data_IF_772103161823
#
_entry.id   IF_772103161823
#
_cell.length_a   1.000
_cell.length_b   1.000
_cell.length_c   1.000
_cell.angle_alpha   90.00
_cell.angle_beta   90.00
_cell.angle_gamma   90.00
#
_symmetry.space_group_name_H-M   'P 1'
#
loop_
_entity.id
_entity.type
_entity.pdbx_description
1 polymer ?
#
# COMPACT_ATOMS: atom_id res chain seq x y z
N UNK A 1 -6.90 -1.42 5.92
CA UNK A 1 -7.16 -1.17 3.95
C UNK A 1 -7.10 0.38 4.14
N UNK A 2 -6.19 1.26 4.82
CA UNK A 2 -5.58 2.47 3.76
C UNK A 2 -5.19 1.10 2.75
N UNK A 3 -5.60 1.95 1.13
CA UNK A 3 -4.70 1.53 0.01
C UNK A 3 -3.84 0.49 0.15
N UNK A 4 -3.88 -0.79 0.18
CA UNK A 4 -2.81 -1.50 1.04
C UNK A 4 -1.35 -1.44 0.17
N UNK A 5 -0.54 -1.11 1.05
CA UNK A 5 0.73 -0.94 0.42
C UNK A 5 1.24 -2.23 0.00
N UNK A 6 1.52 -2.06 -1.78
CA UNK A 6 2.76 -2.37 -2.47
C UNK A 6 3.90 -2.59 -1.48
N UNK A 7 4.59 -3.12 -0.45
CA UNK A 7 5.49 -2.82 0.04
C UNK A 7 6.75 -2.82 -0.53
N UNK A 8 8.02 -1.94 -0.83
CA UNK A 8 9.08 -1.66 -1.11
C UNK A 8 9.67 -0.11 -1.22
N UNK A 9 10.68 -0.14 -0.34
CA UNK A 9 10.98 0.82 0.33
C UNK A 9 12.73 1.25 0.56
N UNK A 10 13.10 2.75 0.61
CA UNK A 10 14.32 2.76 1.10
C UNK A 10 14.19 4.82 1.49
N UNK A 11 14.76 4.81 2.45
CA UNK A 11 15.32 6.44 2.62
C UNK A 11 16.10 7.92 1.87
N UNK A 12 16.02 9.20 2.36
CA UNK A 12 16.76 9.44 3.45
C UNK A 12 16.30 11.36 3.11
N UNK A 13 17.00 11.92 4.86
CA UNK A 13 16.49 12.82 5.19
C UNK A 13 17.50 14.56 4.51
N UNK A 14 16.57 15.70 4.95
CA UNK A 14 17.51 16.61 5.48
C UNK A 14 16.81 17.78 6.28
N UNK A 15 16.75 18.39 7.29
CA UNK A 15 16.50 19.66 7.95
C UNK A 15 17.32 20.81 7.94
N UNK A 16 16.05 22.01 7.75
CA UNK A 16 16.40 23.31 8.03
C UNK A 16 16.48 24.29 6.91
N UNK A 17 15.54 25.29 7.12
CA UNK A 17 16.02 26.83 7.44
C UNK A 17 14.52 27.33 7.86
N UNK A 18 14.49 28.06 8.70
CA UNK A 18 13.24 28.97 9.26
C UNK A 18 13.60 30.31 8.71
N UNK A 19 12.52 30.97 7.46
CA UNK A 19 12.44 32.68 6.85
C UNK A 19 10.88 32.90 7.55
N UNK A 20 11.08 34.16 7.96
CA UNK A 20 9.97 34.78 8.76
C UNK A 20 9.72 35.86 7.53
N UNK A 21 8.43 35.83 6.64
CA UNK A 21 7.26 36.93 6.47
C UNK A 21 6.01 36.79 6.42
N UNK A 22 5.48 37.32 6.65
CA UNK A 22 3.68 37.70 7.09
C UNK A 22 2.60 37.30 6.05
N UNK A 23 2.02 36.75 6.07
CA UNK A 23 0.13 37.23 5.59
C UNK A 23 -0.46 35.84 6.45
N UNK A 24 -1.58 35.99 7.49
CA UNK A 24 -2.55 35.55 8.02
C UNK A 24 -3.81 35.76 6.80
N UNK A 25 -3.19 34.21 6.17
CA UNK A 25 -4.52 33.05 5.68
C UNK A 25 -4.62 32.28 6.67
N UNK A 26 -6.04 32.37 6.53
CA UNK A 26 -6.75 31.99 8.33
C UNK A 26 -6.73 30.12 7.25
N UNK A 27 -5.62 29.22 7.92
CA UNK A 27 -5.02 28.24 8.14
C UNK A 27 -6.20 27.15 7.62
N UNK A 28 -6.54 26.27 7.27
CA UNK A 28 -7.95 25.38 7.12
C UNK A 28 -7.81 24.36 8.61
N UNK A 29 -9.09 24.56 9.35
CA UNK A 29 -8.28 23.70 10.78
C UNK A 29 -8.77 22.49 10.48
N UNK A 30 -8.50 21.55 11.13
CA UNK A 30 -7.69 20.00 10.93
C UNK A 30 -9.17 19.21 10.31
N UNK A 31 -10.67 19.85 11.18
CA UNK A 31 -11.90 19.90 10.66
C UNK A 31 -11.89 19.72 8.88
N UNK A 32 -11.08 20.26 8.33
CA UNK A 32 -11.43 20.62 6.83
C UNK A 32 -10.76 19.06 6.63
N UNK A 33 -10.26 18.33 7.04
CA UNK A 33 -10.65 16.89 6.31
C UNK A 33 -11.84 15.88 6.87
N UNK A 34 -13.00 16.34 7.76
CA UNK A 34 -13.69 16.34 7.88
C UNK A 34 -14.51 15.58 6.46
N UNK A 35 -15.38 14.61 6.08
CA UNK A 35 -15.61 14.15 4.67
C UNK A 35 -14.89 12.61 4.19
N UNK A 36 -15.93 12.70 3.05
CA UNK A 36 -15.24 11.29 2.43
C UNK A 36 -14.67 11.57 0.92
N UNK A 37 -13.39 10.86 0.94
CA UNK A 37 -12.69 11.34 -0.10
C UNK A 37 -12.31 10.68 -1.08
N UNK A 38 -12.29 10.93 -2.22
CA UNK A 38 -12.03 9.77 -3.37
C UNK A 38 -10.73 9.89 -4.10
N UNK A 39 -9.92 8.69 -4.01
CA UNK A 39 -8.27 8.70 -4.37
C UNK A 39 -8.71 8.97 -5.97
N UNK A 40 -7.71 9.52 -6.71
CA UNK A 40 -7.08 9.86 -7.83
C UNK A 40 -5.95 9.09 -8.17
N UNK A 41 -6.29 7.84 -8.41
CA UNK A 41 -5.23 6.76 -9.39
C UNK A 41 -4.19 7.50 -10.34
N UNK A 42 -4.58 8.29 -10.90
CA UNK A 42 -3.95 8.66 -11.94
C UNK A 42 -2.80 9.95 -11.56
N UNK A 43 -3.01 10.43 -10.28
CA UNK A 43 -2.34 11.17 -9.32
C UNK A 43 -1.07 10.49 -8.81
N UNK A 44 -0.83 9.14 -8.73
CA UNK A 44 -0.29 8.66 -8.15
C UNK A 44 1.31 8.27 -8.49
N UNK A 45 2.09 8.88 -7.97
CA UNK A 45 3.78 8.68 -7.74
C UNK A 45 4.36 8.54 -7.05
N UNK A 46 5.56 7.15 -7.70
CA UNK A 46 6.20 6.12 -6.49
C UNK A 46 7.52 6.74 -6.48
N UNK A 47 8.57 6.14 -5.57
CA UNK A 47 9.69 6.61 -4.70
C UNK A 47 10.02 5.42 -3.93
N UNK A 48 11.02 4.86 -4.35
CA UNK A 48 12.18 3.62 -3.71
C UNK A 48 12.64 2.71 -4.87
N UNK A 49 13.33 1.67 -4.38
CA UNK A 49 13.76 1.12 -5.23
C UNK A 49 12.90 -0.25 -5.82
N UNK A 50 13.29 -0.60 -7.03
CA UNK A 50 12.81 -1.55 -7.72
C UNK A 50 12.55 -3.01 -6.44
N UNK A 51 11.29 -3.25 -7.16
CA UNK A 51 11.38 -5.03 -6.76
C UNK A 51 11.76 -5.99 -7.22
N UNK A 52 12.69 -7.06 -6.41
CA UNK A 52 13.47 -7.98 -7.04
C UNK A 52 12.66 -9.74 -6.81
N UNK A 53 11.95 -10.14 -7.97
CA UNK A 53 11.70 -11.64 -7.75
C UNK A 53 11.93 -12.41 -8.76
N UNK A 54 12.80 -13.45 -8.43
CA UNK A 54 13.09 -14.79 -9.49
C UNK A 54 12.62 -15.56 -9.14
N UNK A 55 12.16 -16.25 -10.75
CA UNK A 55 11.25 -17.91 -10.62
C UNK A 55 12.43 -18.47 -11.71
N UNK A 56 13.00 -19.55 -10.93
CA UNK A 56 14.12 -20.29 -11.32
C UNK A 56 14.18 -21.36 -10.72
N UNK A 57 14.26 -22.55 -11.73
CA UNK A 57 14.76 -23.94 -10.61
C UNK A 57 13.88 -24.64 -10.22
N UNK A 58 12.41 -24.24 -10.29
CA UNK A 58 11.05 -24.48 -10.16
C UNK A 58 10.72 -23.47 -8.86
N UNK A 59 11.72 -22.49 -8.14
CA UNK A 59 11.32 -21.65 -6.90
C UNK A 59 10.92 -20.39 -7.40
N UNK A 60 9.98 -19.86 -6.66
CA UNK A 60 10.00 -18.30 -6.57
C UNK A 60 10.69 -17.77 -5.31
N UNK A 61 11.34 -16.76 -5.49
CA UNK A 61 12.09 -15.79 -4.84
C UNK A 61 11.65 -14.73 -4.66
N UNK A 62 11.27 -13.95 -3.76
CA UNK A 62 10.77 -12.57 -3.67
C UNK A 62 11.61 -12.30 -2.59
N UNK A 63 12.83 -11.76 -3.33
CA UNK A 63 14.31 -10.39 -2.99
C UNK A 63 14.09 -9.76 -1.79
N UNK A 64 12.83 -8.71 -2.39
CA UNK A 64 12.89 -7.63 -1.67
C UNK A 64 11.43 -7.68 -1.07
N UNK A 65 10.46 -8.72 -0.76
CA UNK A 65 9.50 -8.80 0.11
C UNK A 65 10.20 -8.78 1.61
N UNK A 66 8.94 -8.31 2.89
CA UNK A 66 10.04 -7.96 3.78
C UNK A 66 9.02 -8.97 5.05
N UNK A 67 9.38 -9.67 5.52
CA UNK A 67 11.25 -10.76 5.11
C UNK A 67 11.01 -10.49 3.97
N UNK A 68 12.11 -11.65 2.97
CA UNK A 68 12.23 -12.01 2.21
C UNK A 68 11.34 -13.42 1.80
N UNK A 69 10.79 -14.18 0.80
CA UNK A 69 10.62 -15.14 0.46
C UNK A 69 10.87 -16.38 -0.16
N UNK A 70 11.03 -17.62 0.00
CA UNK A 70 11.18 -18.87 -0.61
C UNK A 70 10.16 -19.76 -0.83
N UNK A 71 9.82 -19.82 -2.00
CA UNK A 71 8.23 -20.84 -1.98
C UNK A 71 8.44 -21.32 -3.57
N UNK A 72 7.73 -22.72 -3.41
CA UNK A 72 8.30 -23.57 -4.67
C UNK A 72 7.19 -22.95 -5.91
N UNK A 73 7.69 -22.92 -6.76
CA UNK A 73 6.98 -22.45 -8.16
C UNK A 73 6.10 -23.45 -9.23
N UNK A 74 5.62 -24.70 -8.49
CA UNK A 74 5.20 -25.96 -8.98
C UNK A 74 3.44 -26.01 -8.81
N UNK A 75 2.80 -24.45 -8.22
CA UNK A 75 1.24 -24.17 -8.73
C UNK A 75 0.66 -24.86 -7.69
N UNK A 76 1.32 -25.81 -6.86
CA UNK A 76 0.75 -26.01 -5.55
C UNK A 76 0.56 -25.47 -4.01
N UNK A 77 -0.21 -25.47 -2.93
CA UNK A 77 0.34 -24.52 -2.21
C UNK A 77 1.06 -24.93 -1.06
N UNK A 78 2.21 -23.93 -0.72
CA UNK A 78 3.35 -24.27 0.37
C UNK A 78 3.32 -23.52 1.23
N UNK A 79 3.50 -23.66 3.07
CA UNK A 79 3.43 -22.94 4.04
C UNK A 79 4.27 -21.89 3.77
N UNK A 80 4.37 -20.95 4.39
CA UNK A 80 4.77 -19.51 4.78
C UNK A 80 5.03 -18.81 5.56
N UNK A 81 6.04 -19.09 6.65
CA UNK A 81 6.05 -18.20 7.68
C UNK A 81 5.89 -16.98 7.71
N UNK A 82 6.07 -16.22 8.92
CA UNK A 82 6.24 -14.33 9.24
C UNK A 82 5.39 -13.89 8.38
N UNK A 83 3.81 -14.09 7.73
CA UNK A 83 2.89 -13.20 7.26
C UNK A 83 1.86 -12.92 7.79
N UNK A 84 1.20 -11.98 7.79
CA UNK A 84 0.33 -11.75 8.81
C UNK A 84 -1.05 -11.85 8.47
N UNK A 85 -0.90 -11.68 6.88
CA UNK A 85 -2.08 -11.89 6.05
C UNK A 85 -2.64 -13.09 5.54
N UNK A 86 -1.56 -14.26 5.59
CA UNK A 86 -1.82 -15.50 4.58
C UNK A 86 -0.81 -16.27 5.80
N UNK A 87 -1.17 -17.90 5.16
CA UNK A 87 -0.29 -18.86 6.08
C UNK A 87 0.29 -19.52 5.08
N UNK A 88 0.04 -19.37 3.54
CA UNK A 88 0.26 -20.54 2.76
C UNK A 88 0.39 -19.79 1.37
N UNK A 89 0.87 -20.40 0.09
CA UNK A 89 1.11 -19.50 -1.00
C UNK A 89 1.18 -20.34 -2.28
N UNK A 90 1.04 -20.16 -3.25
CA UNK A 90 1.23 -21.06 -4.63
C UNK A 90 1.15 -20.23 -5.45
N UNK A 91 2.21 -20.52 -5.94
CA UNK A 91 3.02 -19.95 -7.16
C UNK A 91 2.79 -20.71 -8.72
N UNK A 92 2.38 -20.51 -9.67
CA UNK A 92 1.84 -21.14 -10.89
C UNK A 92 3.10 -20.23 -12.40
N UNK A 93 3.93 -20.99 -13.08
CA UNK A 93 4.02 -20.49 -14.38
C UNK A 93 2.94 -20.89 -15.18
N UNK A 94 2.22 -20.27 -16.05
CA UNK A 94 1.01 -20.56 -16.87
C UNK A 94 1.50 -20.51 -18.31
N UNK A 95 2.07 -19.24 -18.60
CA UNK A 95 3.18 -19.27 -20.04
C UNK A 95 4.31 -18.66 -19.69
N UNK A 96 5.44 -18.91 -20.58
CA UNK A 96 6.80 -18.22 -20.54
C UNK A 96 6.76 -16.40 -19.90
N UNK A 97 5.10 -16.15 -19.90
CA UNK A 97 5.34 -14.09 -20.25
C UNK A 97 3.97 -14.45 -18.73
N UNK A 98 3.24 -15.31 -18.53
CA UNK A 98 2.45 -14.83 -17.20
C UNK A 98 2.45 -15.74 -15.97
N UNK A 99 2.58 -15.35 -14.68
CA UNK A 99 2.15 -16.36 -13.77
C UNK A 99 0.96 -16.23 -12.60
N UNK A 100 0.82 -17.12 -12.37
CA UNK A 100 -0.62 -16.74 -11.04
C UNK A 100 0.16 -16.61 -9.62
N UNK A 101 -0.41 -16.07 -8.72
CA UNK A 101 -0.21 -16.10 -7.38
C UNK A 101 -1.30 -16.36 -6.52
N UNK A 102 -0.91 -17.48 -5.61
CA UNK A 102 -2.73 -17.54 -4.44
C UNK A 102 -2.24 -17.71 -3.22
N UNK A 103 -3.08 -17.06 -2.53
CA UNK A 103 -2.36 -17.26 -1.28
C UNK A 103 -3.51 -17.38 -0.11
N UNK A 104 -3.32 -18.04 0.88
CA UNK A 104 -4.52 -18.56 1.82
C UNK A 104 -4.20 -18.17 3.55
N UNK A 105 -5.35 -18.03 4.27
CA UNK A 105 -5.32 -17.96 5.81
C UNK A 105 -6.07 -18.83 6.23
N UNK A 106 -5.44 -20.15 6.97
CA UNK A 106 -6.12 -21.75 6.82
C UNK A 106 -6.04 -22.09 5.76
N UNK A 107 -7.85 -22.74 5.81
CA UNK A 107 -8.01 -23.03 4.29
C UNK A 107 -8.81 -22.11 3.70
N UNK A 108 -9.08 -21.11 4.24
CA UNK A 108 -9.73 -19.51 3.28
C UNK A 108 -8.57 -18.92 2.12
N UNK A 109 -8.86 -19.13 1.02
CA UNK A 109 -8.35 -18.22 -0.02
C UNK A 109 -8.12 -16.49 0.22
N UNK A 110 -7.36 -16.01 0.54
CA UNK A 110 -7.36 -14.35 1.03
C UNK A 110 -6.97 -13.64 0.18
N UNK A 111 -6.41 -14.34 -1.56
CA UNK A 111 -5.44 -13.38 -2.75
C UNK A 111 -5.24 -14.17 -3.56
N UNK A 112 -5.44 -13.49 -4.89
CA UNK A 112 -5.03 -14.14 -6.21
C UNK A 112 -4.66 -12.71 -6.69
N UNK A 113 -3.40 -13.60 -7.22
CA UNK A 113 -2.82 -11.93 -8.44
C UNK A 113 -2.15 -12.96 -9.88
N UNK A 114 -2.61 -12.08 -10.84
CA UNK A 114 -2.41 -12.74 -12.13
C UNK A 114 -1.13 -11.56 -12.72
N UNK A 115 0.20 -11.84 -12.73
CA UNK A 115 1.21 -10.83 -13.43
C UNK A 115 1.45 -11.57 -15.06
N UNK A 116 1.44 -10.06 -15.97
CA UNK A 116 1.91 -10.70 -17.46
C UNK A 116 2.62 -9.72 -17.64
N UNK A 117 3.60 -10.43 -18.75
CA UNK A 117 4.52 -9.38 -18.83
C UNK A 117 4.02 -9.05 -20.72
N UNK A 118 4.44 -7.88 -21.22
CA UNK A 118 4.21 -7.20 -22.13
C UNK A 118 5.56 -7.94 -23.76
N UNK A 119 4.73 -8.09 -24.79
CA UNK A 119 5.80 -8.44 -25.57
C UNK A 119 7.42 -8.60 -25.86
N UNK A 120 7.15 -6.92 -25.75
CA UNK A 120 8.75 -6.42 -25.79
C UNK A 120 9.25 -6.66 -24.13
N UNK A 121 8.53 -7.27 -23.41
CA UNK A 121 9.66 -7.14 -22.04
C UNK A 121 9.51 -5.70 -20.58
N UNK A 122 8.97 -5.48 -21.58
CA UNK A 122 9.29 -4.06 -20.58
C UNK A 122 8.37 -3.49 -19.53
N UNK A 123 7.09 -4.04 -19.58
CA UNK A 123 5.81 -4.01 -18.60
C UNK A 123 5.50 -5.23 -18.27
N UNK A 124 5.30 -5.11 -16.97
CA UNK A 124 4.57 -5.95 -16.18
C UNK A 124 3.44 -5.47 -15.84
N UNK A 125 2.15 -6.10 -16.04
CA UNK A 125 0.68 -5.89 -15.75
C UNK A 125 0.40 -6.61 -14.85
N UNK A 126 0.04 -6.04 -13.57
CA UNK A 126 -0.69 -7.35 -12.09
C UNK A 126 -2.36 -6.53 -12.32
N UNK A 127 -2.98 -8.00 -11.87
CA UNK A 127 -3.95 -7.97 -12.11
C UNK A 127 -4.22 -8.48 -10.30
N UNK A 128 -5.06 -8.36 -9.72
CA UNK A 128 -5.66 -8.67 -8.52
C UNK A 128 -6.64 -8.92 -7.67
N UNK A 129 -6.96 -9.60 -6.73
CA UNK A 129 -7.78 -9.75 -5.99
C UNK A 129 -7.21 -9.74 -4.52
N UNK A 130 -8.44 -9.12 -4.13
CA UNK A 130 -7.89 -9.06 -1.92
C UNK A 130 -8.62 -9.25 -1.64
N UNK A 131 -9.30 -10.42 -0.86
CA UNK A 131 -10.34 -10.53 -0.21
C UNK A 131 -10.28 -10.79 1.96
N UNK A 132 -8.65 -10.31 2.01
CA UNK A 132 -7.80 -10.48 3.59
C UNK A 132 -8.83 -10.15 4.43
N UNK A 133 -9.86 -9.36 4.61
CA UNK A 133 -11.14 -8.89 5.50
C UNK A 133 -12.03 -9.58 4.60
N UNK A 134 -12.98 -11.04 5.69
CA UNK A 134 -13.87 -11.78 5.38
C UNK A 134 -14.89 -10.90 5.30
N UNK A 135 -15.49 -10.30 5.67
CA UNK A 135 -16.67 -8.96 6.43
C UNK A 135 -17.21 -7.81 5.18
N UNK A 136 -16.52 -8.08 4.05
CA UNK A 136 -16.49 -7.05 2.99
C UNK A 136 -16.31 -8.07 1.76
N UNK A 137 -16.94 -7.16 0.93
CA UNK A 137 -16.73 -7.45 -0.78
C UNK A 137 -15.09 -6.99 -1.09
N UNK A 138 -14.46 -8.63 -2.00
CA UNK A 138 -13.01 -8.44 -2.67
C UNK A 138 -12.63 -7.06 -2.80
N UNK A 139 -11.88 -6.80 -2.73
CA UNK A 139 -10.64 -5.44 -4.21
C UNK A 139 -10.53 -5.86 -5.03
N UNK A 140 -10.89 -5.35 -6.13
CA UNK A 140 -10.10 -6.10 -7.70
C UNK A 140 -9.66 -5.06 -7.97
N UNK A 141 -8.66 -5.44 -8.65
CA UNK A 141 -7.68 -3.94 -9.38
C UNK A 141 -6.81 -4.51 -10.40
N UNK A 142 -6.09 -3.59 -11.30
CA UNK A 142 -4.87 -3.59 -12.04
C UNK A 142 -3.61 -2.56 -11.64
N UNK A 143 -2.73 -2.58 -11.94
CA UNK A 143 -1.39 -2.26 -12.00
C UNK A 143 -0.61 -2.50 -12.92
N UNK A 144 0.48 -1.26 -13.35
CA UNK A 144 1.74 -2.13 -13.58
C UNK A 144 3.05 -1.33 -13.23
N UNK A 145 3.95 -1.86 -13.59
CA UNK A 145 5.48 -1.98 -13.23
C UNK A 145 6.28 -1.78 -14.84
N UNK A 146 7.84 -0.78 -14.50
CA UNK A 146 8.39 -1.05 -15.67
C UNK A 146 9.76 -1.59 -15.16
N UNK A 147 10.07 -1.81 -16.02
CA UNK A 147 11.18 -2.99 -15.71
C UNK A 147 12.68 -1.85 -15.78
N UNK A 148 13.74 -2.35 -14.15
CA UNK A 148 14.88 -1.73 -14.24
C UNK A 148 15.89 -2.13 -14.85
N UNK A 149 15.52 -3.71 -14.66
CA UNK A 149 16.82 -4.25 -15.42
C UNK A 149 16.45 -6.08 -16.12
N UNK A 150 17.49 -6.67 -17.10
CA UNK A 150 17.07 -8.09 -17.39
C UNK A 150 16.43 -8.79 -16.54
N UNK A 151 15.73 -9.74 -17.07
CA UNK A 151 15.43 -11.10 -16.21
C UNK A 151 16.92 -11.67 -16.10
N UNK A 152 17.53 -12.53 -14.95
CA UNK A 152 18.45 -13.38 -15.01
C UNK A 152 18.52 -14.28 -15.95
N UNK A 153 19.64 -15.03 -16.57
CA UNK A 153 19.80 -15.87 -17.65
C UNK A 153 19.19 -16.95 -17.02
N UNK A 154 18.58 -18.12 -17.91
CA UNK A 154 17.62 -19.07 -17.04
C UNK A 154 16.20 -18.76 -15.95
N UNK A 155 16.39 -17.86 -15.88
CA UNK A 155 14.66 -17.30 -15.21
C UNK A 155 13.45 -17.27 -16.58
N UNK A 156 12.43 -17.42 -15.61
CA UNK A 156 11.36 -16.87 -15.94
C UNK A 156 11.04 -15.94 -16.59
N UNK A 157 10.74 -15.34 -18.19
CA UNK A 157 10.77 -14.01 -18.43
C UNK A 157 10.61 -12.46 -17.48
N UNK A 158 9.33 -12.98 -16.35
CA UNK A 158 8.46 -12.22 -15.17
C UNK A 158 9.74 -11.33 -14.75
N UNK A 159 10.94 -12.31 -14.49
CA UNK A 159 11.70 -12.35 -13.14
C UNK A 159 12.63 -10.94 -13.51
N UNK A 160 13.28 -10.25 -12.47
CA UNK A 160 13.74 -9.45 -12.47
C UNK A 160 13.45 -8.02 -11.63
N UNK A 161 13.99 -6.88 -12.11
CA UNK A 161 13.49 -6.12 -11.30
C UNK A 161 12.64 -4.79 -11.46
N UNK A 162 11.62 -4.82 -11.41
CA UNK A 162 10.19 -3.72 -11.25
C UNK A 162 10.21 -2.56 -10.26
N UNK A 163 9.63 -1.35 -11.55
CA UNK A 163 9.61 0.21 -10.35
C UNK A 163 8.06 0.28 -10.75
N UNK A 164 7.20 0.57 -9.76
CA UNK A 164 5.83 0.58 -9.69
C UNK A 164 5.70 1.77 -11.08
N UNK A 165 4.98 1.97 -11.85
CA UNK A 165 4.85 2.69 -13.05
C UNK A 165 3.30 3.23 -12.66
N UNK A 166 2.19 2.87 -12.83
CA UNK A 166 0.52 3.46 -12.71
C UNK A 166 -0.12 2.24 -12.01
N UNK A 167 -1.39 2.48 -10.81
CA UNK A 167 -2.64 2.55 -10.55
C UNK A 167 -3.53 2.35 -12.24
N UNK A 168 -4.01 1.34 -12.41
CA UNK A 168 -5.27 1.70 -14.04
C UNK A 168 -6.72 1.41 -12.94
N UNK A 169 -6.92 0.61 -12.76
CA UNK A 169 -8.25 0.41 -12.11
C UNK A 169 -8.21 -0.43 -10.78
N UNK A 170 -9.07 -0.04 -9.65
CA UNK A 170 -9.91 -0.73 -8.15
C UNK A 170 -11.05 -0.89 -8.48
N UNK A 171 -11.94 -1.18 -7.84
CA UNK A 171 -12.80 -1.49 -6.91
C UNK A 171 -13.83 -0.37 -6.30
N UNK A 172 -14.88 0.21 -6.77
CA UNK A 172 -14.67 1.93 -6.68
C UNK A 172 -14.48 2.38 -4.80
N UNK A 173 -15.30 1.42 -4.20
CA UNK A 173 -15.47 1.00 -2.41
C UNK A 173 -13.68 1.29 -2.12
N UNK A 174 -12.83 0.25 -2.28
CA UNK A 174 -11.07 0.78 -2.59
C UNK A 174 -11.13 2.07 -2.67
N UNK A 175 -11.25 2.89 -3.21
CA UNK A 175 -10.98 4.14 -3.69
C UNK A 175 -11.40 5.30 -2.95
N UNK A 176 -11.93 5.11 -1.25
CA UNK A 176 -13.32 5.55 -0.45
C UNK A 176 -12.63 5.76 0.59
N UNK A 177 -11.69 6.85 1.21
CA UNK A 177 -11.80 6.89 2.51
C UNK A 177 -13.14 7.79 3.60
N UNK A 178 -13.52 7.86 4.15
CA UNK A 178 -13.92 8.69 5.45
C UNK A 178 -13.50 9.13 6.70
N UNK A 179 -12.79 10.73 6.86
CA UNK A 179 -12.61 10.86 8.14
C UNK A 179 -14.07 11.58 8.38
N UNK A 180 -14.22 11.60 10.01
CA UNK A 180 -14.45 12.20 10.71
C UNK A 180 -13.55 12.68 11.98
N UNK A 181 -13.18 14.42 11.93
CA UNK A 181 -12.48 15.06 13.41
C UNK A 181 -13.82 15.74 14.01
N UNK A 182 -13.33 16.16 15.37
CA UNK A 182 -14.11 16.41 16.52
C UNK A 182 -13.44 16.41 17.88
N UNK A 183 -13.16 17.72 17.57
CA UNK A 183 -11.74 18.00 18.70
C UNK A 183 -10.18 16.71 18.23
N UNK A 184 -9.52 16.61 19.32
CA UNK A 184 -8.53 15.77 19.36
C UNK A 184 -9.08 14.40 18.94
N UNK A 185 -10.10 14.08 18.53
CA UNK A 185 -11.03 12.72 18.15
C UNK A 185 -10.99 12.45 16.26
N UNK A 186 -10.06 11.38 15.99
CA UNK A 186 -9.90 11.34 14.70
C UNK A 186 -10.66 10.12 14.25
N UNK A 187 -12.15 9.78 13.80
CA UNK A 187 -12.50 8.42 13.18
C UNK A 187 -12.49 8.38 11.62
N UNK A 188 -11.17 7.25 11.15
CA UNK A 188 -11.18 6.94 9.88
C UNK A 188 -12.24 5.49 9.68
N UNK A 189 -12.91 5.58 8.14
CA UNK A 189 -13.56 4.05 7.98
C UNK A 189 -13.27 4.70 6.90
N UNK A 190 -12.62 3.01 5.84
CA UNK A 190 -11.91 2.68 4.58
C UNK A 190 -12.23 1.01 4.42
N UNK A 191 -13.60 0.84 3.50
CA UNK A 191 -13.46 -1.04 3.06
C UNK A 191 -13.36 -1.77 4.14
N UNK A 192 -14.25 -1.60 5.46
CA UNK A 192 -14.21 -2.58 6.42
C UNK A 192 -13.13 -2.91 7.40
N UNK A 193 -12.28 -1.32 7.21
CA UNK A 193 -11.37 -1.22 8.17
C UNK A 193 -11.83 0.24 8.72
N UNK A 194 -11.56 0.69 10.82
CA UNK A 194 -11.61 1.45 10.89
C UNK A 194 -11.17 1.30 12.24
N UNK A 195 -10.62 2.74 12.46
CA UNK A 195 -10.22 3.55 13.68
C UNK A 195 -10.74 4.61 14.48
N UNK A 196 -10.63 4.49 15.62
CA UNK A 196 -11.34 5.98 16.39
C UNK A 196 -9.35 5.65 17.36
N UNK A 197 -9.36 6.81 16.72
CA UNK A 197 -7.72 7.65 18.01
C UNK A 197 -8.04 8.80 18.68
N UNK A 198 -7.31 9.10 19.41
CA UNK A 198 -7.11 10.17 19.69
C UNK A 198 -5.62 10.83 19.20
N UNK A 199 -5.61 12.62 18.91
CA UNK A 199 -4.59 13.07 18.32
C UNK A 199 -3.43 12.97 19.83
N UNK A 200 -2.21 12.42 18.97
CA UNK A 200 -0.91 12.36 20.06
C UNK A 200 -1.41 11.41 20.98
N UNK A 201 -2.44 10.27 21.27
CA UNK A 201 -2.59 9.62 22.19
C UNK A 201 -2.54 8.21 21.88
N UNK A 202 -2.14 6.98 22.50
CA UNK A 202 -1.80 5.80 22.25
C UNK A 202 -1.87 5.42 21.15
N UNK A 203 -1.33 4.08 20.52
CA UNK A 203 -2.11 3.28 19.31
C UNK A 203 -3.00 2.81 19.54
N UNK A 204 -4.51 2.64 18.58
CA UNK A 204 -5.74 2.02 19.05
C UNK A 204 -5.36 0.79 17.66
N UNK A 205 -5.92 -0.40 17.74
CA UNK A 205 -6.12 -1.37 17.09
C UNK A 205 -7.06 -0.94 15.76
N UNK A 206 -6.54 -1.03 14.31
CA UNK A 206 -7.86 -1.21 13.31
C UNK A 206 -8.75 -2.33 13.08
N UNK A 207 -9.78 -1.88 13.41
CA UNK A 207 -10.90 -2.85 13.32
C UNK A 207 -11.22 -3.12 12.03
N UNK A 208 -11.49 -4.56 11.65
CA UNK A 208 -10.90 -5.08 10.27
C UNK A 208 -9.74 -5.82 9.70
N UNK A 209 -8.77 -4.82 10.15
CA UNK A 209 -7.30 -5.61 9.92
C UNK A 209 -7.40 -6.87 10.49
N UNK A 210 -7.01 -7.46 9.39
CA UNK A 210 -6.74 -9.14 10.11
C UNK A 210 -5.46 -9.53 10.51
N UNK A 211 -4.39 -8.53 9.91
CA UNK A 211 -3.02 -8.57 10.11
C UNK A 211 -2.20 -7.98 11.98
N UNK A 212 -2.77 -7.75 12.43
CA UNK A 212 -2.84 -7.30 14.10
C UNK A 212 -1.90 -5.41 14.27
N UNK A 213 -2.80 -4.95 13.25
CA UNK A 213 -1.99 -3.32 12.75
C UNK A 213 -2.48 -2.86 13.90
N UNK A 214 -1.98 -1.71 14.36
CA UNK A 214 -2.20 -0.92 15.53
C UNK A 214 -1.87 0.97 14.72
N UNK A 215 -2.74 1.64 14.54
CA UNK A 215 -2.58 3.00 14.48
C UNK A 215 -2.51 4.07 15.46
N UNK A 216 -1.60 4.62 15.67
CA UNK A 216 -1.39 6.17 16.54
C UNK A 216 -1.76 7.36 15.19
N UNK A 217 -2.33 8.38 15.80
CA UNK A 217 -2.53 9.22 14.92
C UNK A 217 -1.64 10.81 15.54
N UNK A 218 -0.75 11.53 15.40
CA UNK A 218 -0.37 13.01 15.54
C UNK A 218 -0.77 13.83 14.43
N UNK A 219 -0.73 15.29 14.96
CA UNK A 219 -0.69 15.94 14.13
C UNK A 219 0.32 16.48 13.20
N UNK A 220 0.18 16.62 12.09
CA UNK A 220 1.07 17.06 10.81
C UNK A 220 0.87 18.65 10.83
N UNK A 221 1.68 19.37 11.35
CA UNK A 221 1.66 21.21 11.20
C UNK A 221 0.63 21.61 11.78
N UNK A 222 0.12 22.45 10.74
CA UNK A 222 -1.31 23.35 11.08
C UNK A 222 -2.95 22.66 10.78
N UNK A 223 -3.06 22.08 9.80
CA UNK A 223 -4.20 21.17 9.24
C UNK A 223 -4.40 19.93 8.89
N UNK A 224 -2.74 18.76 8.67
CA UNK A 224 -2.88 17.45 8.53
C UNK A 224 -2.77 16.67 9.41
N UNK A 225 -2.96 15.52 9.50
CA UNK A 225 -2.03 14.30 10.54
C UNK A 225 -1.63 13.61 10.01
N UNK A 226 -0.75 13.00 10.94
CA UNK A 226 0.38 11.43 10.74
C UNK A 226 -0.24 10.54 11.49
N UNK A 227 -0.47 9.78 10.26
CA UNK A 227 -0.78 7.99 10.96
C UNK A 227 0.31 7.67 10.93
N UNK A 228 0.42 7.09 11.81
CA UNK A 228 1.60 5.75 12.14
C UNK A 228 1.33 4.35 12.83
N UNK A 229 1.34 3.43 11.44
CA UNK A 229 1.05 2.07 11.77
C UNK A 229 1.75 1.33 12.25
N UNK A 230 2.09 0.42 13.02
CA UNK A 230 2.69 -0.15 13.60
C UNK A 230 2.40 -2.01 13.86
N UNK A 231 2.83 -2.90 14.04
CA UNK A 231 2.61 -4.75 13.87
C UNK A 231 3.98 -4.93 14.36
N UNK A 232 3.37 -5.72 15.74
CA UNK A 232 4.51 -6.05 16.44
C UNK A 232 5.63 -5.10 17.33
N UNK A 233 5.15 -4.54 17.35
CA UNK A 233 5.65 -3.19 18.04
C UNK A 233 7.05 -1.98 17.02
N UNK A 234 6.80 -2.88 15.49
CA UNK A 234 7.16 -2.34 14.42
C UNK A 234 6.64 -1.47 13.59
N UNK A 235 7.34 -0.01 13.41
CA UNK A 235 6.73 0.35 12.27
C UNK A 235 6.53 0.04 10.85
N UNK A 236 5.55 -0.13 10.08
CA UNK A 236 5.09 -0.49 8.96
C UNK A 236 4.10 0.06 7.74
N UNK A 237 3.86 0.85 8.23
CA UNK A 237 3.37 2.18 7.45
C UNK A 237 3.76 3.66 8.15
N UNK A 238 3.84 5.30 7.29
CA UNK A 238 3.77 6.30 7.80
C UNK A 238 2.66 6.90 7.04
N UNK A 239 1.66 7.34 7.00
CA UNK A 239 0.74 8.05 5.99
C UNK A 239 0.57 9.78 6.40
N UNK A 240 1.14 10.14 5.69
CA UNK A 240 1.11 12.12 6.00
C UNK A 240 -0.27 12.39 5.04
N UNK A 241 -1.09 13.08 5.53
CA UNK A 241 -2.72 13.66 5.22
C UNK A 241 -2.52 14.99 4.89
N UNK A 242 -2.74 15.77 4.51
CA UNK A 242 -2.50 17.29 4.24
C UNK A 242 -3.88 17.72 3.27
N UNK A 243 -4.57 18.61 3.66
CA UNK A 243 -6.10 19.00 2.65
C UNK A 243 -5.10 20.14 1.81
N UNK A 244 -5.69 20.28 0.65
CA UNK A 244 -5.06 21.40 -0.06
C UNK A 244 -5.82 22.56 0.68
N UNK A 245 -5.61 24.06 0.05
CA UNK A 245 -6.18 25.21 1.20
C UNK A 245 -7.59 25.45 1.22
N UNK A 246 -8.05 24.74 -0.37
CA UNK A 246 -9.54 24.77 -0.24
C UNK A 246 -10.52 23.97 -0.22
N UNK A 247 -9.95 23.33 0.89
CA UNK A 247 -10.46 22.02 1.22
C UNK A 247 -11.08 20.94 0.65
N UNK A 248 -11.00 20.92 -0.97
CA UNK A 248 -11.36 20.28 -2.14
C UNK A 248 -10.86 19.08 -2.34
N UNK A 249 -9.51 18.70 -1.82
CA UNK A 249 -8.44 17.95 -2.28
C UNK A 249 -7.88 17.36 -1.03
N UNK A 250 -7.23 15.98 -0.42
CA UNK A 250 -6.01 15.56 0.36
C UNK A 250 -5.00 14.99 -0.75
N UNK A 251 -3.41 15.81 -0.38
CA UNK A 251 -2.48 15.09 -1.21
C UNK A 251 -1.98 13.69 0.17
N UNK A 252 -1.97 12.47 -0.19
CA UNK A 252 -1.39 11.88 0.71
C UNK A 252 -0.01 11.31 0.90
N UNK A 253 0.63 11.43 1.66
CA UNK A 253 1.98 10.51 1.50
C UNK A 253 2.25 9.48 2.25
N UNK A 254 2.41 8.22 1.64
CA UNK A 254 2.72 6.96 2.63
C UNK A 254 3.89 6.72 2.09
N UNK A 255 4.35 6.08 3.30
CA UNK A 255 6.11 5.38 3.72
C UNK A 255 5.76 3.97 4.51
N UNK A 256 6.60 2.93 3.61
CA UNK A 256 6.39 1.88 4.24
C UNK A 256 8.35 2.47 4.88
N UNK A 257 8.52 1.97 6.32
CA UNK A 257 9.88 2.69 6.84
C UNK A 257 10.80 1.33 6.74
N UNK A 258 10.39 0.31 6.33
CA UNK A 258 10.71 -1.32 7.20
C UNK A 258 12.22 -1.39 6.16
N UNK A 259 12.07 -0.35 4.58
CA UNK A 259 13.50 0.08 4.24
C UNK A 259 13.22 1.58 3.61
N UNK A 260 11.62 2.28 3.54
CA UNK A 260 11.67 3.61 3.35
C UNK A 260 11.28 3.98 2.49
N UNK A 261 10.17 3.63 1.13
CA UNK A 261 9.26 4.52 0.20
C UNK A 261 8.84 5.69 0.22
N UNK A 262 8.04 6.32 -0.83
CA UNK A 262 7.01 6.54 -1.24
C UNK A 262 5.45 6.32 -1.97
N UNK A 263 4.69 6.37 -1.85
CA UNK A 263 3.56 6.70 -2.72
C UNK A 263 2.99 7.81 -1.97
N UNK A 264 3.24 8.91 -3.43
CA UNK A 264 2.25 10.09 -2.84
C UNK A 264 1.23 10.34 -3.89
N UNK A 265 0.23 10.39 -3.68
CA UNK A 265 -1.29 10.40 -4.55
C UNK A 265 -2.29 11.79 -3.73
N UNK A 266 -2.98 12.12 -4.75
CA UNK A 266 -4.03 12.61 -4.46
C UNK A 266 -5.87 12.17 -4.11
N UNK A 267 -6.75 12.44 -3.48
CA UNK A 267 -7.94 12.55 -3.24
C UNK A 267 -8.96 13.82 -3.25
N UNK A 268 -9.82 13.32 -3.72
CA UNK A 268 -11.02 14.47 -4.21
C UNK A 268 -12.10 14.42 -2.97
N UNK A 269 -12.35 15.47 -2.57
CA UNK A 269 -13.56 15.29 -1.52
C UNK A 269 -14.84 15.16 -2.56
N UNK A 270 -15.48 14.14 -1.89
CA UNK A 270 -16.61 13.71 -2.78
C UNK A 270 -17.77 15.05 -1.85
N UNK A 271 -18.18 15.70 -2.67
CA UNK A 271 -19.57 16.40 -2.99
C UNK A 271 -20.93 16.06 -2.11
#
# INVERSE_FOLDING_TARGET
MLLASLSLSLFACNQGNQGSAPATQEQPALEALTGSWIVDLASAKFEGKPNEFIIANGTYDCITCTPPLKVAADGQFHAVADRPYYDSMSVKSVDDRTVEFRRRKGDREVSSTSIQLSPDGNVLTTKFRDATNPDVPAIEGTSTSKRAGPAPAGAHAVSGQWIPDRFQDYSKEALKVTFKIDGDKVTMNSQGSSYIAQLGGPAVPIKGDTGGTMIAVAREGSNGIRETSTRDGKEVNISVIQPSADGKSVTVTSTDPRDGSKTTYTAKKQS
#
